data_IF_305181566446
#
_entry.id   IF_305181566446
#
_cell.length_a   1.000
_cell.length_b   1.000
_cell.length_c   1.000
_cell.angle_alpha   90.00
_cell.angle_beta   90.00
_cell.angle_gamma   90.00
#
_symmetry.space_group_name_H-M   'P 1'
#
loop_
_entity.id
_entity.type
_entity.pdbx_description
1 polymer ?
#
# COMPACT_ATOMS: atom_id res chain seq x y z
N UNK A 1 18.58 -1.78 6.14
CA UNK A 1 17.74 -1.29 7.23
C UNK A 1 16.79 -2.73 7.19
N UNK A 2 16.57 -3.42 8.49
CA UNK A 2 16.08 -4.87 8.89
C UNK A 2 14.62 -4.56 8.44
N UNK A 3 13.96 -3.43 9.22
CA UNK A 3 12.61 -3.55 8.77
C UNK A 3 12.00 -3.51 7.54
N UNK A 4 12.45 -2.72 6.75
CA UNK A 4 12.75 -2.54 5.38
C UNK A 4 12.84 -3.56 4.53
N UNK A 5 13.28 -4.15 4.91
CA UNK A 5 14.12 -5.92 4.16
C UNK A 5 13.26 -6.96 4.53
N UNK A 6 13.07 -6.67 5.91
CA UNK A 6 11.91 -8.15 6.34
C UNK A 6 10.50 -7.63 5.75
N UNK A 7 10.19 -6.51 5.83
CA UNK A 7 8.50 -6.28 5.38
C UNK A 7 8.14 -6.52 4.10
N UNK A 8 9.36 -6.19 3.08
CA UNK A 8 9.93 -6.73 1.82
C UNK A 8 9.62 -7.93 1.37
N UNK A 9 10.17 -9.00 2.26
CA UNK A 9 10.50 -10.40 2.28
C UNK A 9 8.68 -10.64 2.21
N UNK A 10 8.34 -10.57 3.01
CA UNK A 10 7.12 -10.55 3.72
C UNK A 10 6.07 -10.50 2.27
N UNK A 11 5.76 -9.19 2.01
CA UNK A 11 4.90 -8.53 0.99
C UNK A 11 5.33 -9.67 -0.57
N UNK A 12 6.64 -10.09 -0.60
CA UNK A 12 6.86 -10.87 -1.49
C UNK A 12 6.22 -12.24 -1.62
N UNK A 13 6.32 -12.64 -0.08
CA UNK A 13 5.64 -13.98 -0.10
C UNK A 13 4.16 -13.72 -0.31
N UNK A 14 3.73 -12.84 0.37
CA UNK A 14 2.16 -12.79 0.57
C UNK A 14 1.79 -12.67 -0.99
N UNK A 15 2.18 -11.75 -1.79
CA UNK A 15 1.97 -11.28 -2.94
C UNK A 15 2.96 -11.85 -4.53
N UNK A 16 3.57 -12.70 -4.18
CA UNK A 16 4.32 -13.51 -5.08
C UNK A 16 3.80 -13.89 -6.69
N UNK A 17 1.98 -13.98 -6.65
CA UNK A 17 1.25 -14.34 -7.52
C UNK A 17 0.41 -13.54 -8.38
N UNK A 18 0.68 -11.85 -7.62
CA UNK A 18 -0.34 -10.86 -7.96
C UNK A 18 0.70 -10.02 -8.50
N UNK A 19 1.82 -9.75 -8.00
CA UNK A 19 2.67 -8.68 -8.07
C UNK A 19 4.25 -9.33 -8.31
N UNK A 20 4.81 -8.43 -9.27
CA UNK A 20 6.43 -8.59 -9.92
C UNK A 20 6.82 -7.49 -10.34
N UNK A 21 8.14 -7.32 -10.62
CA UNK A 21 9.16 -6.61 -10.94
C UNK A 21 9.26 -5.57 -9.55
N UNK A 22 9.68 -6.19 -8.65
CA UNK A 22 10.13 -5.32 -7.30
C UNK A 22 11.49 -4.99 -7.58
N UNK A 23 11.62 -3.58 -7.02
CA UNK A 23 12.24 -2.69 -7.68
C UNK A 23 12.42 -2.15 -6.08
N UNK A 24 13.34 -1.85 -5.28
CA UNK A 24 13.88 -1.09 -4.43
C UNK A 24 14.63 0.06 -4.62
N UNK A 25 14.36 1.73 -4.30
CA UNK A 25 14.74 2.68 -4.58
C UNK A 25 16.08 2.62 -4.02
N UNK A 26 16.86 3.27 -4.97
CA UNK A 26 18.08 3.88 -4.55
C UNK A 26 17.89 5.02 -4.25
N UNK A 27 18.96 5.57 -3.01
CA UNK A 27 19.06 6.59 -2.79
C UNK A 27 19.75 7.94 -3.80
N UNK A 28 18.88 8.42 -4.53
CA UNK A 28 19.92 9.51 -5.46
C UNK A 28 19.93 10.73 -4.37
N UNK A 29 21.41 11.70 -4.61
CA UNK A 29 22.12 12.55 -4.45
C UNK A 29 20.54 13.76 -3.76
N UNK A 30 19.52 13.87 -4.50
CA UNK A 30 18.53 14.97 -4.04
C UNK A 30 17.51 14.52 -2.79
N UNK A 31 17.32 13.80 -2.41
CA UNK A 31 16.53 13.03 -1.42
C UNK A 31 15.08 13.57 -1.52
N UNK A 32 14.84 13.96 -3.32
CA UNK A 32 13.36 14.60 -3.04
C UNK A 32 12.65 13.42 -4.19
N UNK A 33 11.75 13.22 -3.62
CA UNK A 33 10.54 12.06 -4.20
C UNK A 33 10.91 10.54 -4.18
N UNK A 34 11.52 10.13 -3.08
CA UNK A 34 11.45 9.15 -2.87
C UNK A 34 10.71 8.26 -2.34
N UNK A 35 10.29 6.76 -2.68
CA UNK A 35 9.27 5.65 -2.01
C UNK A 35 10.86 4.46 -1.89
N UNK A 36 10.09 3.82 -1.38
CA UNK A 36 11.14 2.87 -0.42
C UNK A 36 10.94 1.78 -1.70
N UNK A 37 10.19 1.09 -2.04
CA UNK A 37 9.60 0.33 -3.10
C UNK A 37 8.63 0.42 -3.42
N UNK A 38 8.89 -0.04 -5.09
CA UNK A 38 7.49 -0.25 -6.19
C UNK A 38 7.58 -1.54 -6.84
N UNK A 39 6.06 -1.99 -7.18
CA UNK A 39 6.29 -3.23 -8.21
C UNK A 39 5.00 -3.10 -9.12
N UNK A 40 4.53 -4.22 -9.82
CA UNK A 40 3.98 -4.17 -10.77
C UNK A 40 2.99 -5.13 -10.55
N UNK A 41 1.80 -4.79 -10.63
CA UNK A 41 0.59 -6.08 -11.07
C UNK A 41 0.82 -6.59 -12.34
N UNK A 42 0.33 -7.82 -12.20
CA UNK A 42 0.94 -8.66 -13.31
C UNK A 42 0.20 -9.10 -14.02
N UNK A 43 0.27 -8.60 -15.21
CA UNK A 43 -0.33 -8.84 -15.95
C UNK A 43 -2.00 -9.94 -15.89
N UNK A 44 -1.25 -10.97 -15.94
CA UNK A 44 -2.62 -12.35 -16.07
C UNK A 44 -2.74 -12.23 -14.46
N UNK A 45 -3.08 -11.27 -13.73
CA UNK A 45 -3.01 -11.19 -12.53
C UNK A 45 -4.77 -11.70 -12.47
N UNK A 46 -5.33 -13.04 -11.81
CA UNK A 46 -6.60 -13.51 -11.33
C UNK A 46 -7.07 -12.90 -9.86
N UNK A 47 -6.55 -12.16 -8.92
CA UNK A 47 -7.09 -11.99 -8.04
C UNK A 47 -8.08 -10.86 -7.97
N UNK A 48 -9.16 -10.87 -7.30
CA UNK A 48 -10.30 -9.92 -7.81
C UNK A 48 -9.85 -8.22 -7.10
N UNK A 49 -9.36 -8.52 -5.86
CA UNK A 49 -8.66 -7.41 -5.30
C UNK A 49 -7.76 -6.58 -6.66
N UNK A 50 -6.67 -7.23 -6.85
CA UNK A 50 -5.77 -6.83 -7.49
C UNK A 50 -6.28 -6.26 -9.02
N UNK A 51 -6.66 -7.14 -9.68
CA UNK A 51 -8.01 -6.82 -10.75
C UNK A 51 -8.83 -4.94 -10.59
N UNK A 52 -9.44 -5.34 -9.57
CA UNK A 52 -10.06 -4.36 -9.07
C UNK A 52 -9.34 -2.80 -8.99
N UNK A 53 -8.35 -3.02 -8.55
CA UNK A 53 -7.15 -2.06 -8.27
C UNK A 53 -6.85 -1.68 -9.64
N UNK A 54 -6.42 -2.48 -10.19
CA UNK A 54 -5.56 -2.24 -11.32
C UNK A 54 -6.89 -1.33 -12.77
N UNK A 55 -8.20 -2.05 -12.47
CA UNK A 55 -8.85 -0.99 -13.57
C UNK A 55 -9.17 0.18 -12.77
N UNK A 56 -9.81 0.20 -11.60
CA UNK A 56 -11.01 1.26 -10.67
C UNK A 56 -9.92 2.28 -10.48
N UNK A 57 -8.70 2.01 -10.70
CA UNK A 57 -7.66 3.49 -10.16
C UNK A 57 -6.68 3.64 -11.60
N UNK A 58 -7.06 2.77 -12.68
CA UNK A 58 -6.17 2.89 -13.53
C UNK A 58 -4.87 3.05 -13.09
N UNK A 59 -3.88 1.75 -12.53
CA UNK A 59 -2.94 2.01 -11.98
C UNK A 59 -2.25 0.72 -12.62
N UNK A 60 -1.06 0.44 -12.80
CA UNK A 60 0.04 -0.72 -13.63
C UNK A 60 0.15 -1.16 -11.79
N UNK A 61 0.96 -0.25 -11.60
CA UNK A 61 2.36 -0.28 -10.54
C UNK A 61 1.85 0.46 -8.78
N UNK A 62 2.42 -0.18 -8.16
CA UNK A 62 2.29 0.07 -6.55
C UNK A 62 3.71 0.44 -5.73
N UNK A 63 3.67 1.52 -4.75
CA UNK A 63 3.98 2.19 -4.14
C UNK A 63 4.26 1.33 -2.74
N UNK A 64 5.32 1.22 -1.92
CA UNK A 64 5.24 0.12 -0.93
C UNK A 64 6.45 1.84 -0.06
N UNK A 65 5.80 2.53 1.16
CA UNK A 65 6.62 2.94 2.15
C UNK A 65 6.82 2.18 3.60
N UNK A 66 7.86 2.46 3.77
CA UNK A 66 8.09 1.45 5.27
C UNK A 66 8.22 2.29 6.03
N UNK A 67 7.54 2.68 7.49
CA UNK A 67 7.70 3.67 8.68
C UNK A 67 7.69 3.06 9.74
N UNK A 68 8.83 3.00 10.08
CA UNK A 68 9.49 1.99 10.96
C UNK A 68 9.28 3.21 12.57
N UNK A 69 8.05 3.51 12.53
CA UNK A 69 8.29 4.52 13.95
C UNK A 69 7.47 3.68 15.09
N UNK A 70 7.75 3.62 16.57
CA UNK A 70 7.29 3.24 17.66
C UNK A 70 5.77 3.74 17.65
N UNK A 71 5.26 5.27 17.57
CA UNK A 71 4.20 5.77 17.27
C UNK A 71 3.57 5.75 16.07
N UNK A 72 2.12 5.70 16.06
CA UNK A 72 1.41 5.85 15.24
C UNK A 72 2.12 6.69 13.72
N UNK A 73 1.34 6.49 12.56
CA UNK A 73 1.50 7.57 11.58
C UNK A 73 0.41 8.97 11.57
N UNK A 74 1.15 9.86 11.24
CA UNK A 74 0.05 10.85 10.86
C UNK A 74 -0.14 11.23 9.72
N UNK A 75 -0.97 12.76 9.47
CA UNK A 75 -1.64 13.27 8.46
C UNK A 75 -0.09 13.65 7.59
N UNK A 76 0.85 13.86 7.69
CA UNK A 76 2.30 13.99 7.24
C UNK A 76 2.65 12.97 6.37
N UNK A 77 2.88 11.75 7.14
CA UNK A 77 2.77 10.64 5.52
C UNK A 77 2.21 10.51 5.06
N UNK A 78 1.08 10.62 4.96
CA UNK A 78 0.18 10.66 4.01
C UNK A 78 -0.05 11.63 2.86
N UNK A 79 0.36 12.98 3.25
CA UNK A 79 0.62 13.57 2.47
C UNK A 79 2.04 13.66 1.66
N UNK A 80 2.82 13.39 2.69
CA UNK A 80 4.07 12.99 2.01
C UNK A 80 3.86 11.54 0.99
N UNK A 81 3.09 10.72 1.39
CA UNK A 81 3.44 9.74 0.18
C UNK A 81 2.18 10.06 -0.99
N UNK A 82 1.35 10.63 -0.99
CA UNK A 82 0.23 11.37 -2.39
C UNK A 82 1.50 11.90 -3.34
N UNK A 83 2.68 12.42 -2.83
CA UNK A 83 3.51 13.28 -3.56
C UNK A 83 4.37 12.25 -4.72
N UNK A 84 3.90 10.65 -4.53
CA UNK A 84 4.76 9.74 -5.05
C UNK A 84 3.69 9.22 -6.28
N UNK A 85 2.20 9.73 -6.10
CA UNK A 85 1.58 9.18 -6.80
C UNK A 85 1.31 10.34 -7.90
N UNK A 86 1.45 9.51 -9.21
CA UNK A 86 1.38 10.47 -10.24
C UNK A 86 0.64 9.64 -11.56
N UNK A 87 -0.25 10.07 -11.83
CA UNK A 87 -1.20 9.65 -12.68
C UNK A 87 -0.93 9.06 -14.15
N UNK A 88 -0.19 10.08 -14.67
CA UNK A 88 1.08 9.96 -15.58
C UNK A 88 2.36 7.89 -16.23
N UNK A 89 2.07 8.41 -14.99
CA UNK A 89 3.30 7.04 -14.63
C UNK A 89 2.87 5.67 -13.89
N UNK A 90 1.19 5.62 -14.20
CA UNK A 90 0.76 4.49 -14.04
C UNK A 90 0.59 4.15 -12.17
N UNK A 91 0.88 5.44 -11.38
CA UNK A 91 0.85 4.67 -10.27
C UNK A 91 -0.31 5.74 -9.30
N UNK A 92 -1.35 5.35 -9.01
CA UNK A 92 -2.07 6.06 -8.11
C UNK A 92 -2.66 5.49 -6.42
N UNK A 93 -1.66 4.72 -6.47
CA UNK A 93 -1.97 3.45 -5.59
C UNK A 93 -0.81 3.64 -4.70
N UNK A 94 -0.97 3.64 -3.15
CA UNK A 94 0.60 3.60 -2.18
C UNK A 94 -0.06 2.63 -1.24
N UNK A 95 0.83 1.76 -0.29
CA UNK A 95 0.63 1.13 0.92
C UNK A 95 1.50 1.37 1.36
N UNK A 96 1.40 1.95 2.65
CA UNK A 96 2.37 2.82 3.90
C UNK A 96 2.51 1.05 4.90
N UNK A 97 3.39 0.65 4.97
CA UNK A 97 3.14 -0.50 6.25
C UNK A 97 4.27 0.39 7.58
N UNK A 98 3.74 0.37 8.18
CA UNK A 98 3.91 0.67 9.82
C UNK A 98 3.78 -0.49 11.00
N UNK A 99 4.22 0.48 12.51
CA UNK A 99 4.44 -0.73 13.26
C UNK A 99 3.23 -0.70 13.96
N UNK A 100 2.52 0.38 13.85
CA UNK A 100 1.33 0.32 14.83
C UNK A 100 0.00 1.28 14.60
N UNK A 101 -0.07 1.24 12.87
CA UNK A 101 -0.94 1.94 12.00
C UNK A 101 -0.97 3.44 12.39
N UNK A 102 -2.45 4.00 11.89
CA UNK A 102 -2.13 5.41 11.74
C UNK A 102 -3.58 6.35 12.68
N UNK A 103 -3.00 7.51 13.06
CA UNK A 103 -3.99 8.45 13.94
C UNK A 103 -5.53 8.77 13.24
N UNK A 104 -6.01 9.11 14.06
CA UNK A 104 -7.69 10.20 13.32
C UNK A 104 -7.05 10.99 12.20
N UNK A 105 -6.10 11.52 12.38
CA UNK A 105 -5.95 12.73 10.85
C UNK A 105 -5.41 12.41 9.72
N UNK A 106 -4.22 10.88 10.26
CA UNK A 106 -4.24 10.36 8.86
C UNK A 106 -5.35 9.58 8.43
N UNK A 107 -6.19 9.09 9.27
CA UNK A 107 -7.23 8.36 8.76
C UNK A 107 -8.33 8.87 7.72
N UNK A 108 -8.32 10.31 8.26
CA UNK A 108 -8.96 11.14 7.57
C UNK A 108 -8.49 11.84 6.19
N UNK A 109 -6.90 11.87 6.16
CA UNK A 109 -6.31 12.21 5.02
C UNK A 109 -6.17 11.24 3.60
N UNK A 110 -6.33 10.11 4.03
CA UNK A 110 -6.40 9.03 3.19
C UNK A 110 -7.86 9.08 2.76
N UNK A 111 -9.00 9.19 3.38
CA UNK A 111 -10.53 9.57 3.29
C UNK A 111 -10.07 10.55 2.08
N UNK A 112 -9.73 11.54 2.43
CA UNK A 112 -9.51 13.00 1.49
C UNK A 112 -8.94 13.02 0.20
N UNK A 113 -7.53 12.24 0.38
CA UNK A 113 -7.02 11.69 -0.85
C UNK A 113 -7.98 10.69 -2.13
N UNK A 114 -8.16 9.43 -1.39
CA UNK A 114 -9.48 8.74 -2.58
C UNK A 114 -10.61 10.14 -2.89
N UNK A 115 -11.06 10.50 -2.06
CA UNK A 115 -12.05 11.52 -2.59
C UNK A 115 -12.03 12.56 -3.71
N UNK A 116 -10.73 13.35 -3.00
CA UNK A 116 -10.87 14.66 -3.73
C UNK A 116 -9.47 14.27 -5.22
N UNK A 117 -8.53 13.19 -4.95
CA UNK A 117 -7.96 12.94 -6.23
C UNK A 117 -7.84 11.47 -6.45
N UNK A 118 -8.71 10.72 -5.96
CA UNK A 118 -8.95 9.90 -6.77
C UNK A 118 -7.46 8.72 -6.45
N UNK A 119 -6.54 8.84 -5.43
CA UNK A 119 -5.37 8.09 -4.90
C UNK A 119 -5.60 7.21 -3.72
N UNK A 120 -5.31 6.10 -3.92
CA UNK A 120 -5.93 5.31 -2.63
C UNK A 120 -4.53 4.88 -1.91
N UNK A 121 -4.26 5.41 -0.81
CA UNK A 121 -3.51 4.95 0.16
C UNK A 121 -3.89 3.79 1.36
N UNK A 122 -3.18 3.15 1.31
CA UNK A 122 -3.83 2.49 2.61
C UNK A 122 -2.48 2.06 3.60
N UNK A 123 -2.87 1.83 4.69
CA UNK A 123 -1.92 1.77 6.44
C UNK A 123 -2.09 0.40 6.26
N UNK A 124 -0.79 -0.31 7.06
CA UNK A 124 -1.25 -1.88 6.91
C UNK A 124 0.07 -1.50 8.25
N UNK A 125 -0.78 -2.42 9.19
CA UNK A 125 0.39 -2.00 10.56
C UNK A 125 0.93 -3.76 10.72
N UNK A 126 1.78 -3.43 11.44
CA UNK A 126 2.59 -5.09 11.70
C UNK A 126 1.44 -6.12 11.87
N UNK A 127 0.72 -5.95 12.92
CA UNK A 127 -0.55 -6.67 13.18
C UNK A 127 -1.39 -7.57 11.75
N UNK A 128 -1.50 -5.96 10.44
CA UNK A 128 -2.17 -6.88 9.49
C UNK A 128 -1.42 -7.56 8.90
N UNK A 129 0.35 -7.52 8.76
CA UNK A 129 1.06 -8.32 8.21
C UNK A 129 0.96 -9.62 8.53
N UNK A 130 0.49 -9.74 10.15
CA UNK A 130 0.80 -11.01 11.09
C UNK A 130 -0.66 -11.34 10.35
N UNK A 131 -1.82 -11.30 10.51
CA UNK A 131 -3.15 -11.73 10.00
C UNK A 131 -3.32 -12.02 8.36
N UNK A 132 -2.39 -11.35 7.90
CA UNK A 132 -2.16 -11.43 6.15
C UNK A 132 -1.43 -13.08 6.28
N UNK A 133 -0.23 -13.52 6.86
CA UNK A 133 0.20 -14.04 7.22
C UNK A 133 -0.26 -16.05 7.66
N UNK A 134 -1.36 -15.39 8.53
CA UNK A 134 -2.31 -16.48 8.88
C UNK A 134 -3.46 -16.73 8.05
N UNK A 135 -3.82 -15.60 7.41
CA UNK A 135 -4.93 -15.86 6.24
C UNK A 135 -4.13 -17.09 4.78
N UNK A 136 -3.13 -16.75 4.78
CA UNK A 136 -2.37 -17.80 4.05
C UNK A 136 -2.04 -18.77 4.31
N UNK A 137 -1.83 -19.22 5.48
CA UNK A 137 -1.67 -20.75 6.60
C UNK A 137 -3.08 -21.28 6.44
N UNK A 138 -4.19 -20.39 6.80
CA UNK A 138 -5.71 -21.82 6.44
C UNK A 138 -5.75 -21.36 5.23
N UNK A 139 -5.22 -21.34 3.72
CA UNK A 139 -5.68 -21.26 2.71
C UNK A 139 -6.41 -20.43 2.05
N UNK A 140 -6.77 -19.21 2.48
CA UNK A 140 -7.26 -17.94 2.26
C UNK A 140 -6.16 -17.32 1.69
N UNK A 141 -5.99 -16.18 0.71
CA UNK A 141 -5.57 -14.90 0.30
C UNK A 141 -5.32 -13.87 1.05
N UNK A 142 -4.36 -13.71 0.98
CA UNK A 142 -3.75 -12.02 1.67
C UNK A 142 -4.56 -11.07 0.92
N UNK A 143 -4.95 -11.46 -0.19
CA UNK A 143 -5.30 -10.14 -1.38
C UNK A 143 -7.08 -10.16 -0.48
N UNK A 144 -7.63 -10.99 -0.33
CA UNK A 144 -8.75 -11.14 0.31
C UNK A 144 -8.85 -10.23 1.41
N UNK A 145 -8.14 -10.32 2.40
CA UNK A 145 -8.05 -9.30 3.73
C UNK A 145 -7.78 -7.76 3.00
N UNK A 146 -6.99 -7.60 1.91
CA UNK A 146 -6.51 -6.24 1.74
C UNK A 146 -8.11 -6.07 1.23
N UNK A 147 -8.65 -6.40 0.59
CA UNK A 147 -9.80 -6.41 0.23
C UNK A 147 -11.19 -5.52 0.85
N UNK A 148 -11.27 -6.78 1.94
CA UNK A 148 -11.96 -6.29 3.22
C UNK A 148 -11.47 -4.56 4.20
N UNK A 149 -10.18 -4.64 3.91
CA UNK A 149 -9.92 -3.12 4.09
C UNK A 149 -10.55 -1.99 3.55
N UNK A 150 -9.83 -2.37 2.03
CA UNK A 150 -10.85 -1.59 0.83
C UNK A 150 -12.46 -1.35 0.66
N UNK A 151 -12.83 -2.07 1.47
CA UNK A 151 -14.32 -2.08 1.45
C UNK A 151 -15.03 -1.42 2.28
N UNK A 152 -14.21 -1.33 3.55
CA UNK A 152 -14.42 -0.36 4.81
C UNK A 152 -14.39 0.68 4.50
N UNK A 153 -13.02 1.16 3.74
CA UNK A 153 -12.73 2.46 3.34
C UNK A 153 -13.93 3.18 2.77
N UNK A 154 -14.32 2.35 1.49
CA UNK A 154 -15.29 2.82 1.07
C UNK A 154 -16.74 3.29 1.17
N UNK A 155 -16.85 1.94 2.10
CA UNK A 155 -18.30 2.52 2.68
C UNK A 155 -18.36 3.10 4.08
N UNK A 156 -17.18 3.93 4.31
CA UNK A 156 -17.06 4.99 5.41
C UNK A 156 -16.85 6.42 4.36
N UNK A 157 -16.47 6.49 3.57
CA UNK A 157 -15.92 7.56 2.78
C UNK A 157 -17.47 8.66 2.70
N UNK A 158 -17.32 9.57 2.82
CA UNK A 158 -17.92 10.48 3.65
C UNK A 158 -18.07 11.98 1.79
N UNK A 159 -18.90 11.82 1.53
CA UNK A 159 -18.67 13.22 0.31
C UNK A 159 -18.44 14.68 0.95
#
# INVERSE_FOLDING_TARGET
>A
MEYEKFSTQILKVLFSRDLTLWKEQQKSNDDLYRFDLICKIKDDVTSAFWKFIEDYFRTKYIIFEFKNYSEVITQREIYTTEKYLYAKALRRVAIIISCNGSDDNAKKAIKGALRENGKLILNLSNMDLANMLEYELNGNSASEYLYNILDELFIELEK
#
